data_IF_910207112615
#
_entry.id   IF_910207112615
#
_cell.length_a   1.000
_cell.length_b   1.000
_cell.length_c   1.000
_cell.angle_alpha   90.00
_cell.angle_beta   90.00
_cell.angle_gamma   90.00
#
_symmetry.space_group_name_H-M   'P 1'
#
loop_
_entity.id
_entity.type
_entity.pdbx_description
1 polymer ?
#
# COMPACT_ATOMS: atom_id res chain seq x y z
N UNK A 1 13.40 4.14 -5.21
CA UNK A 1 12.46 4.49 -6.11
C UNK A 1 12.36 5.57 -7.31
N UNK A 2 11.73 5.73 -8.14
CA UNK A 2 11.89 7.10 -9.35
C UNK A 2 10.34 7.72 -8.96
N UNK A 3 9.81 6.74 -8.76
CA UNK A 3 8.45 7.89 -8.87
C UNK A 3 7.26 7.32 -7.58
N UNK A 4 6.80 8.03 -6.92
CA UNK A 4 5.73 8.32 -5.77
C UNK A 4 4.61 8.55 -5.81
N UNK A 5 3.45 8.44 -5.56
CA UNK A 5 1.78 8.62 -5.44
C UNK A 5 1.66 8.56 -4.23
N UNK A 6 0.93 9.56 -3.59
CA UNK A 6 0.00 9.67 -2.21
C UNK A 6 -0.94 8.85 -2.57
N UNK A 7 -1.45 7.98 -1.55
CA UNK A 7 -2.38 7.14 -2.47
C UNK A 7 -3.82 7.46 -0.68
N UNK A 8 -4.82 7.74 -1.17
CA UNK A 8 -5.86 7.21 0.04
C UNK A 8 -6.75 5.79 -0.28
N UNK A 9 -6.54 5.28 1.24
CA UNK A 9 -7.22 4.05 0.94
C UNK A 9 -8.21 4.13 1.88
N UNK A 10 -9.81 3.35 1.78
CA UNK A 10 -10.76 3.31 2.32
C UNK A 10 -10.95 1.79 2.33
N UNK A 11 -10.94 1.29 3.06
CA UNK A 11 -10.97 -0.02 3.83
C UNK A 11 -11.84 -0.76 4.29
N UNK A 12 -12.31 -1.85 3.31
CA UNK A 12 -13.38 -2.93 4.13
C UNK A 12 -12.41 -4.05 5.11
N UNK A 13 -12.92 -4.13 6.32
CA UNK A 13 -12.37 -5.21 7.16
C UNK A 13 -13.57 -6.88 7.13
N UNK A 14 -12.88 -7.37 6.19
CA UNK A 14 -13.56 -8.57 5.44
C UNK A 14 -13.63 -9.38 6.83
N UNK A 15 -12.30 -9.77 7.81
CA UNK A 15 -12.38 -10.36 9.13
C UNK A 15 -11.31 -10.14 9.88
N UNK A 16 -10.82 -10.20 10.99
CA UNK A 16 -9.73 -9.73 11.80
C UNK A 16 -8.17 -9.98 11.31
N UNK A 17 -8.05 -10.83 10.14
CA UNK A 17 -7.05 -11.06 9.61
C UNK A 17 -6.73 -10.72 7.99
N UNK A 18 -7.79 -9.88 7.63
CA UNK A 18 -8.09 -9.54 6.04
C UNK A 18 -8.60 -8.43 5.80
N UNK A 19 -8.46 -7.23 5.14
CA UNK A 19 -8.78 -6.38 4.95
C UNK A 19 -8.53 -5.91 3.30
N UNK A 20 -9.48 -5.03 2.52
CA UNK A 20 -9.40 -5.32 1.40
C UNK A 20 -9.80 -3.26 1.34
N UNK A 21 -9.25 -2.59 0.69
CA UNK A 21 -8.91 -1.37 0.55
C UNK A 21 -9.08 -0.83 -0.91
N UNK A 22 -9.96 0.02 -1.20
CA UNK A 22 -9.69 0.72 -2.73
C UNK A 22 -9.39 2.02 -2.21
N UNK A 23 -8.25 2.58 -3.21
CA UNK A 23 -7.16 3.78 -3.13
C UNK A 23 -7.78 4.51 -4.10
N UNK A 24 -7.13 5.72 -4.01
CA UNK A 24 -7.89 6.99 -4.25
C UNK A 24 -6.35 7.76 -4.56
N UNK A 25 -6.46 8.66 -6.03
CA UNK A 25 -5.74 9.53 -5.79
C UNK A 25 -5.57 11.22 -5.09
N UNK A 26 -6.73 11.03 -4.27
CA UNK A 26 -6.99 12.38 -3.59
C UNK A 26 -8.10 11.92 -2.56
N UNK A 27 -8.74 12.52 -1.65
CA UNK A 27 -9.97 12.17 -1.03
C UNK A 27 -10.91 12.43 -0.78
N UNK A 28 -10.69 13.72 -2.08
CA UNK A 28 -11.56 15.08 -2.29
C UNK A 28 -12.85 13.95 -3.08
N UNK A 29 -14.17 14.61 -3.23
CA UNK A 29 -15.11 13.46 -4.10
C UNK A 29 -15.40 13.03 -5.38
N UNK A 30 -14.01 14.08 -6.42
CA UNK A 30 -13.54 13.94 -7.73
C UNK A 30 -12.21 12.96 -7.63
N UNK A 31 -11.97 12.38 -6.71
CA UNK A 31 -10.61 11.40 -6.25
C UNK A 31 -11.13 10.43 -7.79
N UNK A 32 -9.76 10.06 -8.52
CA UNK A 32 -10.02 8.87 -9.13
C UNK A 32 -9.15 7.70 -8.63
N UNK A 33 -10.52 6.79 -8.54
CA UNK A 33 -10.32 5.14 -8.36
C UNK A 33 -8.51 5.13 -8.92
N UNK A 34 -7.62 4.51 -8.40
CA UNK A 34 -6.28 4.23 -9.07
C UNK A 34 -5.95 3.22 -8.33
N UNK A 35 -6.38 2.12 -7.70
CA UNK A 35 -6.27 0.97 -7.12
C UNK A 35 -6.81 -0.05 -6.44
N UNK A 36 -5.94 -1.15 -5.70
CA UNK A 36 -6.58 -1.61 -4.37
C UNK A 36 -5.36 -2.41 -3.47
N UNK A 37 -5.79 -2.03 -2.08
CA UNK A 37 -4.80 -2.70 -1.80
C UNK A 37 -5.66 -4.14 -0.51
N UNK A 38 -4.97 -5.32 -0.76
CA UNK A 38 -5.10 -6.53 0.14
C UNK A 38 -4.16 -6.36 1.06
N UNK A 39 -4.65 -6.03 2.86
CA UNK A 39 -3.70 -6.09 3.62
C UNK A 39 -3.70 -7.52 5.01
N UNK A 40 -2.85 -7.73 5.20
CA UNK A 40 -3.50 -9.06 5.94
C UNK A 40 -2.36 -9.18 7.30
N UNK A 41 -2.62 -10.24 8.22
CA UNK A 41 -2.18 -10.51 9.13
C UNK A 41 -0.82 -11.15 9.01
N UNK A 42 0.45 -10.89 9.51
CA UNK A 42 1.84 -11.63 9.74
C UNK A 42 1.54 -12.87 9.55
N UNK A 43 0.68 -14.14 10.35
CA UNK A 43 -0.16 -15.19 10.58
C UNK A 43 -0.17 -15.50 8.95
N UNK A 44 -1.30 -14.85 8.27
CA UNK A 44 -1.55 -15.09 7.33
C UNK A 44 -0.16 -14.93 5.67
N UNK A 45 -0.08 -13.86 5.94
CA UNK A 45 1.38 -13.71 5.36
C UNK A 45 2.25 -14.69 5.10
N UNK A 46 3.05 -15.22 6.40
CA UNK A 46 3.71 -16.11 6.61
C UNK A 46 3.27 -17.48 5.68
N UNK A 47 1.95 -17.56 5.43
CA UNK A 47 1.40 -18.70 4.70
C UNK A 47 1.71 -18.99 3.33
N UNK A 48 1.82 -17.60 2.43
CA UNK A 48 1.87 -17.15 1.33
C UNK A 48 3.09 -17.84 0.56
N UNK A 49 3.13 -18.68 -0.68
CA UNK A 49 4.19 -18.96 -1.33
C UNK A 49 5.63 -17.80 -1.30
N UNK A 50 6.96 -18.16 -1.47
CA UNK A 50 7.84 -17.21 -1.59
C UNK A 50 7.88 -16.04 -2.46
N UNK A 51 7.53 -16.74 -3.71
CA UNK A 51 7.38 -15.73 -4.57
C UNK A 51 5.93 -14.80 -4.66
N UNK A 52 4.61 -15.19 -4.12
CA UNK A 52 3.96 -14.27 -3.55
C UNK A 52 4.29 -13.54 -3.17
N UNK A 53 4.87 -13.61 -1.60
CA UNK A 53 5.92 -12.61 -0.48
C UNK A 53 6.14 -11.73 -0.98
N UNK A 54 7.20 -11.67 -2.57
CA UNK A 54 7.31 -10.63 -2.86
C UNK A 54 6.78 -9.46 -3.22
N UNK A 55 5.53 -10.02 -3.48
CA UNK A 55 4.46 -8.75 -3.81
C UNK A 55 3.86 -8.17 -3.10
N UNK A 56 4.52 -8.08 -1.53
CA UNK A 56 3.84 -7.79 -0.61
C UNK A 56 4.85 -6.78 -0.07
N UNK A 57 4.67 -5.62 0.71
CA UNK A 57 5.22 -4.59 1.40
C UNK A 57 4.91 -4.91 2.86
N UNK A 58 5.58 -4.39 3.65
CA UNK A 58 5.56 -4.37 5.66
C UNK A 58 5.06 -2.88 5.03
N UNK A 59 3.71 -2.90 6.47
CA UNK A 59 3.27 -1.03 6.88
C UNK A 59 4.12 -0.80 7.69
N UNK A 60 5.32 -1.49 8.19
CA UNK A 60 5.60 -0.87 9.88
C UNK A 60 6.22 0.25 9.91
N UNK A 61 7.45 0.77 8.75
CA UNK A 61 8.44 1.42 8.72
C UNK A 61 7.01 2.92 8.41
N UNK A 62 6.13 2.53 7.37
CA UNK A 62 5.05 3.69 7.00
C UNK A 62 4.31 4.41 8.42
N UNK A 63 3.86 3.17 9.43
CA UNK A 63 2.68 3.02 10.70
C UNK A 63 3.89 4.11 11.63
N UNK A 64 5.27 3.58 11.86
CA UNK A 64 6.05 4.32 12.66
C UNK A 64 6.81 5.74 12.59
N UNK A 65 6.79 5.78 10.97
CA UNK A 65 7.41 6.91 10.37
C UNK A 65 6.45 8.16 10.44
N UNK A 66 5.23 7.96 10.85
CA UNK A 66 3.93 9.08 10.88
C UNK A 66 3.49 9.50 9.60
N UNK A 67 4.32 8.44 8.61
CA UNK A 67 3.28 9.09 7.04
C UNK A 67 2.27 8.15 6.82
N UNK A 68 2.19 7.09 7.26
CA UNK A 68 0.90 6.10 7.24
C UNK A 68 -0.08 7.09 8.67
N UNK A 69 -1.42 7.83 8.62
CA UNK A 69 -2.25 8.21 8.99
C UNK A 69 -3.47 8.01 9.03
N UNK A 70 -4.26 8.57 9.62
CA UNK A 70 -6.02 8.74 9.51
C UNK A 70 -6.35 10.27 9.53
N UNK A 71 -6.55 10.65 8.41
CA UNK A 71 -6.77 12.13 8.52
C UNK A 71 -8.53 12.50 9.25
N UNK A 72 -8.13 13.53 9.87
CA UNK A 72 -9.77 13.80 10.45
C UNK A 72 -9.88 13.17 12.11
N UNK A 73 -9.22 11.77 12.14
CA UNK A 73 -9.50 11.04 13.44
C UNK A 73 -8.46 11.27 14.95
N UNK A 74 -9.19 11.24 15.41
CA UNK A 74 -8.49 11.65 16.99
C UNK A 74 -7.16 11.10 17.21
N UNK A 75 -6.36 11.44 17.45
CA UNK A 75 -4.74 10.38 17.36
C UNK A 75 -4.75 9.46 18.09
N UNK A 76 -5.60 9.85 19.91
CA UNK A 76 -5.82 8.35 20.46
C UNK A 76 -6.61 7.72 19.64
N UNK A 77 -7.90 7.92 18.95
CA UNK A 77 -8.34 6.73 18.58
C UNK A 77 -7.56 6.04 17.18
N UNK A 78 -6.81 7.10 16.34
CA UNK A 78 -6.02 6.63 15.06
C UNK A 78 -5.07 5.47 15.70
N UNK A 79 -4.45 5.98 17.05
CA UNK A 79 -3.29 4.72 17.39
C UNK A 79 -3.47 3.48 17.71
N UNK A 80 -4.71 3.31 17.90
CA UNK A 80 -5.21 1.41 18.35
C UNK A 80 -5.33 1.05 17.05
N UNK A 81 -5.54 1.63 16.06
CA UNK A 81 -5.40 0.86 14.45
C UNK A 81 -4.54 0.78 13.93
N UNK A 82 -3.54 1.55 14.07
CA UNK A 82 -2.38 1.48 13.94
C UNK A 82 -1.09 0.58 14.58
N UNK A 83 -1.23 0.75 15.66
CA UNK A 83 -0.57 -0.79 16.90
C UNK A 83 -1.29 -2.36 15.50
N UNK A 84 -2.46 -2.29 15.68
CA UNK A 84 -3.00 -3.75 14.56
C UNK A 84 -1.64 -3.51 13.08
N UNK A 85 -1.98 -2.25 12.15
CA UNK A 85 -1.54 -2.15 11.17
C UNK A 85 -0.02 -2.16 10.54
N UNK A 86 0.95 -1.88 12.08
CA UNK A 86 2.10 -1.94 12.20
C UNK A 86 2.87 -3.35 11.89
N UNK A 87 1.91 -4.26 12.30
CA UNK A 87 2.39 -5.70 12.26
C UNK A 87 1.22 -6.72 11.07
N UNK A 88 0.88 -5.41 9.91
CA UNK A 88 0.52 -6.41 8.72
C UNK A 88 1.48 -6.16 7.36
N UNK A 89 0.79 -6.79 6.58
CA UNK A 89 1.53 -6.82 5.29
C UNK A 89 0.76 -6.18 4.46
N UNK A 90 0.81 -5.82 3.32
CA UNK A 90 -0.15 -4.87 2.04
C UNK A 90 0.55 -5.32 0.64
N UNK A 91 -0.30 -5.49 -0.25
CA UNK A 91 -0.18 -5.82 -1.70
C UNK A 91 -1.50 -5.27 -2.48
N UNK A 92 -0.46 -3.86 -3.02
CA UNK A 92 -0.94 -2.49 -3.52
C UNK A 92 -0.61 -2.94 -4.78
N UNK A 93 -1.81 -2.74 -6.05
CA UNK A 93 -2.12 -2.68 -7.08
C UNK A 93 -2.53 -1.21 -7.54
N UNK A 94 -1.70 -0.91 -8.46
CA UNK A 94 -2.38 0.56 -9.22
C UNK A 94 -2.52 0.51 -10.65
N UNK A 95 -3.86 0.48 -10.57
CA UNK A 95 -4.21 0.40 -12.25
C UNK A 95 -4.07 2.15 -12.80
N UNK A 96 -4.26 2.67 -12.37
CA UNK A 96 -4.12 4.02 -13.00
C UNK A 96 -2.58 4.97 -12.34
N UNK A 97 -1.79 4.97 -13.17
CA UNK A 97 -0.38 5.87 -13.23
C UNK A 97 -0.45 7.19 -13.17
N UNK A 98 -1.70 7.79 -12.22
CA UNK A 98 -1.57 9.22 -12.24
C UNK A 98 -0.76 10.29 -11.97
N UNK A 99 0.42 9.82 -11.30
CA UNK A 99 1.94 10.59 -11.47
C UNK A 99 2.40 10.65 -12.82
N UNK A 100 1.94 10.09 -14.13
CA UNK A 100 2.50 9.93 -15.56
C UNK A 100 1.88 11.26 -15.92
N UNK A 101 0.48 11.86 -15.43
CA UNK A 101 -0.37 13.08 -16.13
C UNK A 101 -1.05 12.60 -16.63
N UNK A 102 -1.44 10.89 -17.13
CA UNK A 102 -2.38 10.55 -18.19
C UNK A 102 -3.61 10.88 -17.84
N UNK A 103 -4.71 11.09 -19.05
CA UNK A 103 -6.38 11.64 -18.27
C UNK A 103 -6.92 10.36 -18.26
N UNK A 104 -6.15 9.05 -18.49
CA UNK A 104 -7.11 8.16 -18.39
C UNK A 104 -5.78 6.73 -17.96
N UNK A 105 -6.41 5.65 -17.11
CA UNK A 105 -5.74 4.17 -16.65
C UNK A 105 -4.71 3.99 -17.79
N UNK A 106 -4.15 4.53 -18.35
CA UNK A 106 -3.26 3.96 -19.55
C UNK A 106 -2.13 2.70 -18.80
N UNK A 107 -1.64 2.31 -19.50
CA UNK A 107 -0.15 1.04 -19.76
C UNK A 107 -0.97 -0.10 -18.24
N UNK A 108 0.51 -0.84 -18.35
CA UNK A 108 0.12 -2.08 -17.17
C UNK A 108 0.10 -1.79 -15.88
N UNK A 109 -1.42 -2.72 -15.17
CA UNK A 109 -1.20 -2.39 -13.59
C UNK A 109 0.39 -2.37 -12.91
N UNK A 110 0.47 -2.15 -11.87
CA UNK A 110 1.74 -1.81 -10.88
C UNK A 110 1.75 -2.39 -10.00
N UNK A 111 2.67 -3.20 -9.54
CA UNK A 111 2.50 -2.99 -7.88
C UNK A 111 3.38 -2.20 -7.16
N UNK A 112 3.42 -1.49 -6.51
CA UNK A 112 3.39 -0.50 -5.45
C UNK A 112 3.95 -1.22 -4.07
N UNK A 113 5.00 -0.46 -3.52
CA UNK A 113 5.72 -0.19 -2.66
C UNK A 113 5.67 0.63 -1.48
N UNK A 114 5.83 0.57 -0.58
CA UNK A 114 6.10 1.15 0.53
C UNK A 114 7.23 1.37 0.80
N UNK A 115 7.29 2.60 1.18
CA UNK A 115 8.30 3.49 1.78
C UNK A 115 8.76 2.56 3.24
N UNK A 116 10.63 2.50 3.79
CA UNK A 116 10.43 1.02 4.08
C UNK A 116 12.39 1.21 4.96
N UNK A 117 12.27 2.99 5.16
CA UNK A 117 13.53 3.68 5.32
C UNK A 117 12.96 5.27 5.20
N UNK A 118 14.05 5.44 5.93
CA UNK A 118 14.55 7.50 6.18
C UNK A 118 14.99 7.18 5.27
N UNK A 119 15.05 8.63 4.26
CA UNK A 119 15.61 8.85 3.14
C UNK A 119 14.85 8.75 1.82
N UNK A 120 13.57 7.88 1.77
CA UNK A 120 13.06 7.13 0.51
C UNK A 120 11.80 8.10 0.39
N UNK A 121 11.31 8.87 1.43
CA UNK A 121 10.09 9.97 0.89
C UNK A 121 10.85 11.04 0.29
N UNK A 122 10.30 11.65 -0.65
CA UNK A 122 10.31 13.40 -1.14
C UNK A 122 9.96 14.14 -0.33
N UNK A 123 10.78 14.82 0.25
CA UNK A 123 10.33 16.17 0.70
C UNK A 123 9.57 17.00 0.35
N UNK A 124 9.38 17.33 -0.81
CA UNK A 124 8.44 17.90 -1.33
C UNK A 124 7.36 17.66 -1.19
N UNK A 125 6.77 16.71 -1.19
CA UNK A 125 6.06 15.83 -1.02
C UNK A 125 5.23 15.51 0.43
N UNK A 126 6.50 15.49 1.15
CA UNK A 126 6.27 15.35 2.91
C UNK A 126 5.91 16.73 3.52
N UNK A 127 6.33 17.57 2.68
CA UNK A 127 6.27 18.66 3.82
C UNK A 127 4.40 19.23 2.39
N UNK A 128 4.18 19.01 1.48
CA UNK A 128 2.77 19.24 1.09
C UNK A 128 1.87 18.42 1.84
N UNK A 129 2.05 17.37 1.96
CA UNK A 129 0.82 16.66 3.35
C UNK A 129 0.59 16.81 4.00
N UNK A 130 2.03 17.44 5.06
CA UNK A 130 2.04 18.05 6.45
C UNK A 130 1.20 18.94 6.07
N UNK A 131 1.46 20.38 5.31
CA UNK A 131 0.66 21.50 5.45
C UNK A 131 -0.64 21.04 5.05
N UNK A 132 -1.38 20.09 4.21
CA UNK A 132 -2.87 20.01 3.87
C UNK A 132 -3.51 19.24 4.99
N UNK A 133 -2.91 18.36 5.61
CA UNK A 133 -3.46 17.55 6.48
C UNK A 133 -3.16 18.50 7.99
N UNK A 134 -2.39 19.62 8.31
CA UNK A 134 -2.06 19.93 9.79
C UNK A 134 -1.61 18.70 10.61
N UNK A 135 -0.81 18.29 9.83
CA UNK A 135 -0.16 16.96 10.62
C UNK A 135 1.68 17.16 10.84
N UNK A 136 1.96 16.63 11.62
CA UNK A 136 3.60 16.39 11.40
C UNK A 136 3.64 14.75 11.63
N UNK A 137 4.59 14.27 10.93
CA UNK A 137 5.04 12.90 10.58
C UNK A 137 6.43 13.09 11.84
N UNK A 138 7.02 13.70 12.23
CA UNK A 138 7.92 13.58 12.92
C UNK A 138 7.24 13.62 14.74
N UNK A 139 6.07 14.38 14.77
CA UNK A 139 5.33 14.57 15.82
C UNK A 139 4.81 12.79 16.01
N UNK A 140 4.22 12.75 15.05
CA UNK A 140 3.25 11.12 14.37
C UNK A 140 4.56 9.90 14.98
N UNK A 141 5.56 9.99 14.58
CA UNK A 141 6.80 8.84 14.89
C UNK A 141 7.32 8.71 16.54
N UNK A 142 7.53 10.13 17.02
CA UNK A 142 7.79 10.59 18.63
C UNK A 142 6.17 9.39 19.01
N UNK A 143 5.56 9.81 18.87
CA UNK A 143 4.39 9.62 19.53
C UNK A 143 3.76 7.67 19.09
N UNK A 144 4.53 7.37 18.25
CA UNK A 144 4.34 5.67 17.80
C UNK A 144 5.64 5.23 18.22
N UNK A 145 6.62 5.11 18.93
CA UNK A 145 8.09 5.03 19.25
C UNK A 145 7.58 3.83 19.90
N UNK A 146 6.61 3.88 20.74
CA UNK A 146 6.24 2.59 21.80
C UNK A 146 5.78 1.47 20.73
N UNK A 147 5.25 1.47 19.32
CA UNK A 147 4.37 0.34 18.69
C UNK A 147 5.75 -0.37 18.06
N UNK A 148 5.26 -1.91 17.92
CA UNK A 148 6.21 -2.98 17.32
C UNK A 148 5.49 -3.47 15.74
N UNK A 149 6.71 -3.75 15.26
CA UNK A 149 6.27 -4.14 13.60
C UNK A 149 5.59 -5.96 13.80
N UNK A 150 6.08 -6.50 12.82
CA UNK A 150 5.49 -8.11 13.03
C UNK A 150 6.61 -8.73 14.29
N UNK A 151 6.15 -9.74 14.49
CA UNK A 151 6.68 -10.16 15.99
C UNK A 151 8.11 -11.40 15.23
N UNK A 152 8.31 -11.73 14.14
CA UNK A 152 8.94 -11.84 13.46
C UNK A 152 9.95 -11.09 12.81
N UNK A 153 9.93 -9.85 13.24
CA UNK A 153 10.63 -9.09 12.67
C UNK A 153 9.74 -8.95 10.52
N UNK A 154 10.17 -7.96 9.95
CA UNK A 154 9.77 -7.52 8.47
C UNK A 154 10.49 -8.81 8.00
N UNK A 155 9.89 -9.73 7.10
CA UNK A 155 10.14 -10.78 6.62
C UNK A 155 11.20 -10.60 5.31
N UNK A 156 12.20 -10.68 5.05
CA UNK A 156 13.04 -10.87 4.15
C UNK A 156 12.77 -10.78 2.59
N UNK A 157 11.38 -11.71 2.65
CA UNK A 157 11.27 -11.63 0.89
C UNK A 157 9.81 -11.03 0.85
N UNK A 158 9.72 -9.75 1.57
CA UNK A 158 8.61 -8.73 1.73
C UNK A 158 9.51 -7.68 1.14
N UNK A 159 8.89 -6.43 0.91
CA UNK A 159 9.45 -5.43 0.23
C UNK A 159 10.12 -5.31 -1.07
N UNK A 160 9.52 -6.51 -2.19
CA UNK A 160 10.05 -6.66 -3.05
C UNK A 160 11.33 -7.73 -3.05
N UNK A 161 11.50 -8.31 -1.62
CA UNK A 161 12.89 -8.93 -1.55
C UNK A 161 14.16 -8.17 -1.70
N UNK A 162 13.90 -6.58 -1.29
CA UNK A 162 15.20 -5.59 -1.34
C UNK A 162 15.22 -5.27 -1.90
N UNK A 163 14.46 -5.97 -3.79
CA UNK A 163 15.01 -4.97 -4.64
C UNK A 163 13.45 -4.36 -5.07
N UNK A 164 13.57 -3.40 -6.24
CA UNK A 164 12.87 -2.90 -7.35
C UNK A 164 11.72 -4.45 -8.04
N UNK A 165 10.74 -4.32 -7.79
CA UNK A 165 9.76 -5.06 -8.72
C UNK A 165 9.09 -3.93 -10.50
N UNK A 166 9.20 -4.50 -11.35
CA UNK A 166 8.43 -3.87 -12.41
C UNK A 166 7.58 -5.07 -13.27
N UNK A 167 6.58 -4.62 -13.09
CA UNK A 167 5.05 -5.61 -14.20
C UNK A 167 6.09 -5.29 -15.31
N UNK A 168 5.40 -6.85 -16.40
CA UNK A 168 6.00 -6.42 -17.68
C UNK A 168 5.10 -7.57 -18.44
N UNK A 169 4.48 -7.35 -19.65
CA UNK A 169 3.83 -7.50 -20.59
C UNK A 169 4.79 -8.53 -21.18
N UNK A 170 4.41 -10.11 -21.69
CA UNK A 170 4.67 -10.91 -22.31
C UNK A 170 3.99 -11.34 -23.19
N UNK A 171 3.98 -11.33 -24.56
CA UNK A 171 3.04 -12.44 -24.99
C UNK A 171 2.73 -13.73 -24.62
N UNK A 172 2.40 -14.82 -24.91
CA UNK A 172 2.18 -16.00 -24.60
C UNK A 172 0.99 -16.77 -25.73
N UNK A 173 1.37 -17.96 -26.13
CA UNK A 173 0.10 -18.79 -27.49
C UNK A 173 -0.72 -18.39 -26.98
N UNK A 174 -1.71 -18.21 -27.84
CA UNK A 174 -2.82 -18.47 -27.35
C UNK A 174 -3.93 -19.80 -28.05
N UNK A 175 -3.50 -20.71 -27.32
CA UNK A 175 -4.25 -22.22 -27.54
C UNK A 175 -5.54 -22.12 -27.45
N UNK A 176 -6.39 -22.57 -28.36
CA UNK A 176 -7.88 -21.99 -28.92
C UNK A 176 -8.38 -23.21 -28.10
N UNK A 177 -9.33 -22.11 -27.37
CA UNK A 177 -10.24 -22.73 -26.22
C UNK A 177 -11.96 -23.69 -26.61
N UNK A 178 -12.29 -24.75 -26.31
CA UNK A 178 -12.87 -25.69 -26.50
C UNK A 178 -14.46 -24.85 -26.18
N UNK A 179 -13.97 -24.64 -25.29
CA UNK A 179 -15.41 -23.54 -24.61
C UNK A 179 -15.19 -22.06 -24.23
N UNK A 180 -15.96 -20.77 -24.85
CA UNK A 180 -15.52 -19.90 -23.97
C UNK A 180 -16.34 -19.63 -23.03
N UNK A 181 -15.70 -19.44 -21.51
CA UNK A 181 -16.96 -19.35 -20.24
C UNK A 181 -17.57 -17.92 -20.25
N UNK A 182 -19.38 -18.06 -20.06
CA UNK A 182 -19.97 -16.94 -20.31
C UNK A 182 -19.67 -16.05 -18.73
N UNK A 183 -19.11 -14.31 -18.85
CA UNK A 183 -18.78 -13.70 -17.95
C UNK A 183 -20.14 -13.14 -18.50
N UNK A 184 -20.92 -13.51 -16.71
CA UNK A 184 -22.59 -12.32 -16.55
C UNK A 184 -22.18 -11.17 -15.95
N UNK A 185 -22.13 -9.71 -16.86
CA UNK A 185 -21.29 -8.52 -15.89
C UNK A 185 -22.96 -8.34 -15.34
#
# INVERSE_FOLDING_TARGET
MTRQVETHHYCAHLNEEFRQCLLYDRPDADGRLIGVEYMVSEALFMTLPDEEKKLWHSHEFEVKSGVLFMPGVPGPIERKDMEKVCKTYGKTIHFWQVDRGDELPLGIPQIMMAITRDGQLYDNLAQDVEKRFKVSFAKEREKRAYMSGPESGVHPLANGGGKGIRTVLREVDCKPVASVPRVFV
#
